data_IF_624426536919
#
_entry.id   IF_624426536919
#
_cell.length_a   1.000
_cell.length_b   1.000
_cell.length_c   1.000
_cell.angle_alpha   90.00
_cell.angle_beta   90.00
_cell.angle_gamma   90.00
#
_symmetry.space_group_name_H-M   'P 1'
#
loop_
_entity.id
_entity.type
_entity.pdbx_description
1 polymer ?
#
# COMPACT_ATOMS: atom_id res chain seq x y z
N UNK A 1 -3.93 -13.21 -20.17
CA UNK A 1 -3.06 -12.55 -19.05
C UNK A 1 -2.72 -11.20 -19.86
N UNK A 2 -2.45 -11.05 -20.89
CA UNK A 2 -1.63 -9.82 -21.91
C UNK A 2 -2.83 -8.77 -22.12
N UNK A 3 -4.61 -9.20 -22.09
CA UNK A 3 -5.02 -8.28 -21.99
C UNK A 3 -5.28 -7.78 -20.62
N UNK A 4 -5.46 -8.52 -19.61
CA UNK A 4 -5.56 -8.47 -18.18
C UNK A 4 -4.37 -7.43 -17.68
N UNK A 5 -2.97 -7.42 -18.25
CA UNK A 5 -2.10 -6.33 -17.94
C UNK A 5 -2.24 -5.17 -19.10
N UNK A 6 -2.97 -5.13 -19.96
CA UNK A 6 -3.61 -3.88 -21.00
C UNK A 6 -4.63 -3.39 -20.09
N UNK A 7 -5.18 -3.91 -19.27
CA UNK A 7 -6.70 -3.72 -18.47
C UNK A 7 -5.84 -3.06 -17.20
N UNK A 8 -5.05 -3.57 -16.55
CA UNK A 8 -4.85 -2.62 -15.23
C UNK A 8 -3.58 -1.37 -15.94
N UNK A 9 -2.85 -1.13 -16.82
CA UNK A 9 -1.77 -0.06 -17.23
C UNK A 9 -3.58 0.75 -17.21
N UNK A 10 -3.99 0.62 -17.86
CA UNK A 10 -5.32 1.44 -17.98
C UNK A 10 -6.48 2.07 -17.16
N UNK A 11 -6.51 0.69 -16.32
CA UNK A 11 -6.97 1.36 -14.56
C UNK A 11 -6.11 1.81 -13.94
N UNK A 12 -4.72 2.19 -13.90
CA UNK A 12 -3.61 2.88 -13.20
C UNK A 12 -3.77 4.47 -14.23
N UNK A 13 -4.07 4.93 -15.17
CA UNK A 13 -4.22 5.86 -16.17
C UNK A 13 -2.77 6.03 -16.63
N UNK A 14 -2.07 4.77 -16.90
CA UNK A 14 -0.96 5.28 -17.55
C UNK A 14 -0.77 4.74 -18.94
N UNK A 15 0.09 5.67 -19.81
CA UNK A 15 0.58 5.41 -21.18
C UNK A 15 1.82 4.30 -21.03
N UNK A 16 1.86 3.39 -22.34
CA UNK A 16 2.57 2.59 -22.62
C UNK A 16 4.15 2.49 -22.22
N UNK A 17 4.39 4.14 -22.13
CA UNK A 17 5.95 4.32 -21.95
C UNK A 17 6.31 4.27 -20.24
N UNK A 18 5.30 4.65 -19.51
CA UNK A 18 5.79 4.75 -17.80
C UNK A 18 5.00 3.36 -17.67
N UNK A 19 4.38 3.13 -17.96
CA UNK A 19 3.98 1.60 -17.63
C UNK A 19 5.41 0.37 -17.89
N UNK A 20 5.97 0.85 -19.28
CA UNK A 20 7.46 0.05 -19.51
C UNK A 20 8.47 0.62 -18.87
N UNK A 21 8.30 1.92 -18.02
CA UNK A 21 8.97 1.90 -16.95
C UNK A 21 9.15 1.13 -15.38
N UNK A 22 8.01 0.81 -15.39
CA UNK A 22 7.30 -0.12 -13.79
C UNK A 22 8.13 -1.18 -14.31
N UNK A 23 7.96 -1.89 -15.44
CA UNK A 23 8.24 -2.96 -16.19
C UNK A 23 9.60 -3.72 -16.50
N UNK A 24 10.38 -2.23 -16.29
CA UNK A 24 12.28 -2.15 -16.99
C UNK A 24 12.00 -2.72 -18.36
N UNK A 25 11.31 -2.50 -19.42
CA UNK A 25 10.76 -2.13 -20.59
C UNK A 25 10.65 -0.99 -21.47
N UNK A 26 11.24 -1.14 -22.33
CA UNK A 26 11.08 -0.08 -23.63
C UNK A 26 9.18 -0.07 -23.67
N UNK A 27 8.48 0.70 -24.40
CA UNK A 27 6.93 1.61 -24.68
C UNK A 27 6.95 0.03 -25.74
N UNK A 28 7.37 -0.48 -26.69
CA UNK A 28 7.71 -1.17 -28.01
C UNK A 28 7.41 -2.64 -27.09
N UNK A 29 8.19 -2.92 -26.24
CA UNK A 29 7.90 -4.38 -25.03
C UNK A 29 6.64 -4.38 -24.80
N UNK A 30 6.17 -3.36 -23.87
CA UNK A 30 4.89 -2.92 -23.81
C UNK A 30 3.66 -3.51 -24.77
N UNK A 31 4.11 -2.83 -25.71
CA UNK A 31 2.90 -2.98 -26.90
C UNK A 31 3.17 -4.21 -27.37
N UNK A 32 3.93 -5.03 -27.46
CA UNK A 32 4.53 -6.55 -28.01
C UNK A 32 3.63 -7.60 -27.03
N UNK A 33 3.55 -7.41 -25.99
CA UNK A 33 2.80 -7.69 -24.61
C UNK A 33 1.70 -7.24 -24.54
N UNK A 34 1.17 -6.38 -24.91
CA UNK A 34 -0.61 -5.95 -25.20
C UNK A 34 -0.87 -6.45 -26.61
N UNK A 35 -0.09 -6.47 -27.11
CA UNK A 35 -0.88 -7.49 -28.72
C UNK A 35 -0.51 -9.02 -28.52
N UNK A 36 -0.25 -9.50 -27.66
CA UNK A 36 -0.03 -10.82 -27.58
C UNK A 36 0.88 -11.38 -28.00
N UNK A 37 1.96 -10.73 -28.92
CA UNK A 37 3.44 -10.83 -29.64
C UNK A 37 4.43 -11.39 -28.84
N UNK A 38 4.36 -11.09 -27.69
CA UNK A 38 5.23 -11.30 -26.46
C UNK A 38 4.57 -12.00 -25.19
N UNK A 39 4.58 -13.03 -24.52
CA UNK A 39 4.07 -13.27 -23.35
C UNK A 39 4.19 -12.73 -22.16
N UNK A 40 3.64 -12.39 -21.26
CA UNK A 40 3.87 -12.07 -19.87
C UNK A 40 4.43 -12.61 -19.33
N UNK A 41 6.20 -12.52 -18.64
CA UNK A 41 7.09 -13.35 -18.03
C UNK A 41 6.40 -13.52 -16.10
N UNK A 42 6.95 -14.63 -15.83
CA UNK A 42 6.88 -14.52 -14.16
C UNK A 42 7.94 -13.50 -13.49
N UNK A 43 8.65 -12.69 -13.99
CA UNK A 43 9.72 -11.73 -13.43
C UNK A 43 8.53 -10.24 -13.32
N UNK A 44 7.50 -10.05 -14.96
CA UNK A 44 6.38 -9.34 -15.38
C UNK A 44 5.36 -9.09 -13.44
N UNK A 45 5.11 -10.61 -13.40
CA UNK A 45 4.26 -10.70 -12.38
C UNK A 45 4.68 -10.20 -10.75
N UNK A 46 5.66 -10.57 -10.61
CA UNK A 46 6.57 -10.45 -9.21
C UNK A 46 6.84 -9.03 -9.20
N UNK A 47 7.29 -8.27 -10.24
CA UNK A 47 7.34 -6.63 -10.23
C UNK A 47 6.14 -6.29 -9.91
N UNK A 48 5.07 -6.45 -10.39
CA UNK A 48 3.67 -5.81 -10.37
C UNK A 48 3.06 -6.09 -9.26
N UNK A 49 3.02 -7.21 -8.36
CA UNK A 49 2.63 -7.64 -7.33
C UNK A 49 3.83 -6.64 -5.76
N UNK A 50 4.64 -6.62 -6.27
CA UNK A 50 5.02 -5.41 -5.84
C UNK A 50 4.97 -3.78 -5.61
N UNK A 51 3.89 -3.44 -6.47
CA UNK A 51 3.11 -2.43 -6.83
C UNK A 51 1.09 -2.73 -6.21
N UNK A 52 0.84 -3.40 -5.02
CA UNK A 52 -0.09 -3.91 -4.85
C UNK A 52 -0.99 -4.47 -6.05
N UNK A 53 -0.94 -5.06 -7.38
CA UNK A 53 -1.49 -5.65 -7.63
C UNK A 53 -1.68 -7.14 -7.71
N UNK A 54 -2.34 -7.82 -7.58
CA UNK A 54 -2.75 -9.19 -7.25
C UNK A 54 -2.42 -10.16 -8.22
N UNK A 55 -1.57 -10.99 -8.11
CA UNK A 55 -1.03 -11.91 -8.80
C UNK A 55 -2.25 -13.08 -9.26
N UNK A 56 -3.21 -13.13 -8.52
CA UNK A 56 -4.67 -14.10 -8.91
C UNK A 56 -5.52 -13.72 -9.83
N UNK A 57 -5.76 -11.96 -9.61
CA UNK A 57 -6.45 -11.57 -10.95
C UNK A 57 -5.80 -11.47 -12.20
N UNK A 58 -4.14 -11.41 -11.92
CA UNK A 58 -3.40 -11.07 -13.49
C UNK A 58 -3.32 -12.64 -13.76
N UNK A 59 -3.91 -13.62 -13.57
CA UNK A 59 -3.54 -15.09 -13.75
C UNK A 59 -4.81 -15.26 -14.33
N UNK A 60 -5.86 -14.94 -13.49
CA UNK A 60 -7.26 -15.97 -13.60
C UNK A 60 -8.13 -14.81 -14.05
N UNK A 61 -8.07 -13.27 -13.62
CA UNK A 61 -9.24 -12.47 -14.07
C UNK A 61 -10.20 -12.52 -12.65
N UNK A 62 -9.88 -13.36 -11.30
CA UNK A 62 -10.52 -13.34 -10.75
C UNK A 62 -10.63 -12.84 -9.31
N UNK A 63 -11.22 -11.97 -8.26
CA UNK A 63 -10.92 -11.43 -7.22
C UNK A 63 -10.95 -10.11 -7.63
N UNK A 64 -10.26 -9.01 -6.71
CA UNK A 64 -9.91 -7.39 -7.23
C UNK A 64 -8.42 -7.73 -7.73
N UNK A 65 -8.39 -6.75 -8.39
CA UNK A 65 -7.32 -6.29 -9.55
C UNK A 65 -6.28 -5.67 -8.12
N UNK A 66 -6.44 -5.10 -7.43
CA UNK A 66 -5.55 -4.53 -6.70
C UNK A 66 -5.36 -4.93 -5.23
N UNK A 67 -4.54 -5.52 -4.61
CA UNK A 67 -4.77 -5.79 -3.60
C UNK A 67 -4.75 -4.58 -2.20
N UNK A 68 -5.43 -4.52 -1.35
CA UNK A 68 -5.35 -3.74 -0.19
C UNK A 68 -3.35 -3.72 0.16
N UNK A 69 -2.87 -2.68 0.58
CA UNK A 69 -1.68 -2.53 1.38
C UNK A 69 -2.14 -3.46 2.52
N UNK A 70 -1.14 -4.23 3.06
CA UNK A 70 -1.50 -5.03 4.50
C UNK A 70 -1.10 -4.07 5.08
N UNK A 71 -1.81 -3.78 6.18
CA UNK A 71 -1.99 -3.14 7.53
C UNK A 71 -0.39 -2.32 7.96
N UNK A 72 0.06 -3.73 8.14
CA UNK A 72 1.31 -4.17 7.83
C UNK A 72 2.31 -3.14 6.92
N UNK A 73 2.26 -3.25 5.66
CA UNK A 73 3.33 -2.25 5.18
C UNK A 73 3.04 -0.79 5.14
N UNK A 74 1.51 -0.74 5.11
CA UNK A 74 1.58 0.88 5.37
C UNK A 74 2.34 1.05 7.24
N UNK A 75 1.74 0.24 8.02
CA UNK A 75 2.51 1.04 8.92
C UNK A 75 3.81 1.11 9.02
N UNK A 76 4.36 -0.21 7.94
CA UNK A 76 6.02 -0.47 7.89
C UNK A 76 6.48 1.33 7.76
N UNK A 77 5.78 1.70 6.32
CA UNK A 77 6.56 2.90 5.75
C UNK A 77 6.29 3.60 6.65
N UNK A 78 5.75 4.31 7.78
CA UNK A 78 5.61 5.19 8.65
C UNK A 78 6.03 4.55 10.12
N UNK A 79 6.84 4.04 10.47
CA UNK A 79 7.49 3.42 11.18
C UNK A 79 9.10 3.52 10.63
N UNK A 80 9.24 3.19 9.27
CA UNK A 80 10.55 3.50 8.80
C UNK A 80 10.78 5.10 8.76
N UNK A 81 10.05 5.95 8.65
CA UNK A 81 9.87 7.68 8.62
C UNK A 81 10.15 8.05 10.19
N UNK A 82 9.35 7.30 10.76
CA UNK A 82 9.49 8.18 12.83
C UNK A 82 11.03 7.07 13.00
N UNK A 83 11.46 6.10 12.75
CA UNK A 83 12.89 5.78 12.51
C UNK A 83 14.04 6.68 12.00
N UNK A 84 13.97 7.33 10.90
CA UNK A 84 14.81 8.51 10.69
C UNK A 84 14.29 9.64 11.22
N UNK A 85 13.58 9.95 12.20
CA UNK A 85 13.72 11.24 12.97
C UNK A 85 14.70 11.48 14.08
N UNK A 86 15.32 12.21 14.45
CA UNK A 86 16.71 12.54 14.97
C UNK A 86 16.25 13.39 16.01
N UNK A 87 15.11 13.84 16.46
CA UNK A 87 14.06 14.26 17.50
C UNK A 87 14.35 15.35 17.97
N UNK A 88 14.35 16.22 16.19
CA UNK A 88 13.96 18.00 16.72
C UNK A 88 13.42 17.94 15.34
N UNK A 89 12.63 19.33 15.74
CA UNK A 89 12.09 19.95 14.35
C UNK A 89 10.88 19.14 13.95
N UNK A 90 10.25 18.37 14.55
CA UNK A 90 8.93 17.76 14.18
C UNK A 90 7.87 17.57 14.96
N UNK A 91 7.42 18.42 15.43
CA UNK A 91 5.68 18.33 16.76
C UNK A 91 5.27 17.61 16.71
N UNK A 92 5.00 16.96 15.75
CA UNK A 92 3.99 15.59 15.52
C UNK A 92 4.79 14.05 15.88
N UNK A 93 5.74 14.34 15.16
CA UNK A 93 6.44 13.11 15.55
C UNK A 93 7.17 12.78 17.49
N UNK A 94 7.42 14.42 17.81
CA UNK A 94 7.75 14.24 19.08
C UNK A 94 6.76 14.07 19.90
N UNK A 95 5.25 14.24 19.65
CA UNK A 95 4.10 13.92 20.05
C UNK A 95 3.68 12.58 20.20
N UNK A 96 3.63 11.67 18.96
CA UNK A 96 3.91 10.51 18.65
C UNK A 96 4.98 9.84 19.84
N UNK A 97 6.01 10.40 19.80
CA UNK A 97 6.80 9.49 20.95
C UNK A 97 6.39 9.62 22.43
N UNK A 98 6.09 10.79 22.22
CA UNK A 98 5.93 10.79 24.14
C UNK A 98 4.50 10.43 24.25
N UNK A 99 3.98 11.00 23.60
CA UNK A 99 2.31 9.72 23.72
C UNK A 99 2.77 8.14 23.90
N UNK A 100 3.38 7.75 23.19
CA UNK A 100 3.88 6.12 23.27
C UNK A 100 4.91 5.72 24.40
N UNK A 101 5.63 6.48 25.06
CA UNK A 101 6.48 6.28 26.14
C UNK A 101 5.77 6.80 27.22
N UNK A 102 4.98 7.42 27.38
CA UNK A 102 3.85 7.66 28.56
C UNK A 102 2.72 6.45 28.65
N UNK A 103 2.46 5.97 27.81
CA UNK A 103 1.67 5.06 27.28
C UNK A 103 2.23 3.39 27.93
N UNK A 104 3.38 3.29 27.52
CA UNK A 104 4.28 2.13 27.96
C UNK A 104 4.26 2.04 29.38
N UNK A 105 4.74 3.04 30.60
CA UNK A 105 4.77 2.76 31.52
C UNK A 105 3.92 2.88 32.56
N UNK A 106 2.36 3.11 31.85
CA UNK A 106 1.19 2.85 32.65
C UNK A 106 0.87 1.34 32.96
N UNK A 107 0.29 1.45 33.90
CA UNK A 107 -0.35 0.12 34.32
C UNK A 107 -1.44 -0.40 32.86
N UNK A 108 -1.96 -1.46 33.44
CA UNK A 108 -2.78 -2.64 32.37
C UNK A 108 -4.00 -1.63 32.62
N UNK A 109 -4.38 -1.43 33.78
CA UNK A 109 -5.68 -0.80 34.35
C UNK A 109 -6.03 0.60 33.26
N UNK A 110 -5.06 1.53 33.47
CA UNK A 110 -5.05 2.40 32.79
C UNK A 110 -4.55 2.74 31.35
N UNK A 111 -3.64 1.65 30.79
CA UNK A 111 -3.58 1.34 29.12
C UNK A 111 -5.14 1.00 28.86
N UNK A 112 -5.79 -0.02 29.62
CA UNK A 112 -7.15 -0.28 28.90
C UNK A 112 -8.58 1.15 29.50
N UNK A 113 -8.33 2.01 30.03
CA UNK A 113 -8.99 3.02 29.85
C UNK A 113 -8.89 3.75 29.11
N UNK A 114 -7.61 4.14 28.72
CA UNK A 114 -7.36 4.53 27.20
C UNK A 114 -7.66 4.22 25.62
N UNK A 115 -7.54 2.86 26.00
CA UNK A 115 -8.03 2.14 24.83
C UNK A 115 -9.36 2.21 24.78
N UNK A 116 -10.65 2.12 25.89
CA UNK A 116 -11.59 2.21 25.27
C UNK A 116 -12.07 3.64 25.21
N UNK A 117 -11.81 4.43 25.50
CA UNK A 117 -11.75 5.95 24.96
C UNK A 117 -11.42 6.17 23.71
N UNK A 118 -10.52 6.05 23.30
CA UNK A 118 -10.29 6.10 21.81
C UNK A 118 -11.13 4.88 20.92
N UNK A 119 -11.40 3.97 21.36
CA UNK A 119 -12.34 3.18 20.48
C UNK A 119 -14.37 3.75 20.65
N UNK A 120 -14.33 4.48 21.60
CA UNK A 120 -15.37 5.16 21.64
C UNK A 120 -15.43 6.39 20.71
N UNK A 121 -14.36 7.04 20.40
CA UNK A 121 -14.25 8.61 19.95
C UNK A 121 -14.23 7.78 18.39
N UNK A 122 -13.28 6.62 17.81
CA UNK A 122 -13.39 6.13 16.82
C UNK A 122 -14.69 5.78 16.16
N UNK A 123 -15.80 5.32 16.72
CA UNK A 123 -17.01 4.47 16.79
C UNK A 123 -18.00 5.68 16.48
N UNK A 124 -17.80 7.16 17.08
CA UNK A 124 -18.37 8.21 17.13
C UNK A 124 -18.11 8.58 15.16
N UNK A 125 -16.75 8.94 15.01
CA UNK A 125 -15.83 9.59 13.63
C UNK A 125 -17.13 8.93 12.83
N UNK A 126 -16.72 7.03 12.48
CA UNK A 126 -17.48 6.68 11.88
C UNK A 126 -19.27 6.57 11.55
N UNK A 127 -19.67 6.85 12.37
CA UNK A 127 -20.79 7.20 12.28
C UNK A 127 -21.34 8.64 12.03
N UNK A 128 -20.71 9.52 11.60
CA UNK A 128 -20.96 10.68 11.11
C UNK A 128 -20.51 10.78 9.43
N UNK A 129 -20.07 10.01 9.28
CA UNK A 129 -19.83 9.76 7.42
C UNK A 129 -21.17 8.78 6.63
N UNK A 130 -21.90 7.68 7.92
CA UNK A 130 -22.83 7.41 6.93
C UNK A 130 -24.29 8.29 6.82
#
# INVERSE_FOLDING_TARGET
MNERLKQLRLSLNLNQEEFGKWLGISKSGVSDIESGRRKVTEQHIIMLSNHNISEKWLRTGEGEMFVPRSVKDEIGYFVEDLLDYDGEGNPFYDMIIEMMKDYHDLDEKSKKVIRDYFKKVSDGIKKEKD
#
